data_IF_614207587041
#
_entry.id   IF_614207587041
#
_cell.length_a   1.000
_cell.length_b   1.000
_cell.length_c   1.000
_cell.angle_alpha   90.00
_cell.angle_beta   90.00
_cell.angle_gamma   90.00
#
_symmetry.space_group_name_H-M   'P 1'
#
loop_
_entity.id
_entity.type
_entity.pdbx_description
1 polymer ?
#
# COMPACT_ATOMS: atom_id res chain seq x y z
N UNK A 1 28.26 -46.36 -55.34
CA UNK A 1 27.20 -45.10 -56.25
C UNK A 1 28.24 -43.80 -55.74
N UNK A 2 28.33 -42.90 -56.60
CA UNK A 2 28.44 -41.59 -56.34
C UNK A 2 28.08 -40.85 -55.55
N UNK A 3 29.36 -39.97 -54.84
CA UNK A 3 30.25 -38.43 -54.85
C UNK A 3 29.47 -37.14 -54.78
N UNK A 4 30.08 -36.86 -53.49
CA UNK A 4 29.86 -35.27 -53.52
C UNK A 4 30.07 -34.21 -54.90
N UNK A 5 29.21 -33.11 -54.62
CA UNK A 5 30.32 -31.89 -54.25
C UNK A 5 29.17 -30.75 -53.99
N UNK A 6 30.12 -29.63 -53.62
CA UNK A 6 29.88 -28.51 -53.21
C UNK A 6 30.09 -27.37 -54.18
N UNK A 7 29.61 -26.27 -54.04
CA UNK A 7 31.01 -24.74 -54.59
C UNK A 7 29.94 -23.59 -55.73
N UNK A 8 30.07 -22.32 -55.09
CA UNK A 8 29.83 -21.24 -55.87
C UNK A 8 28.89 -20.76 -57.20
N UNK A 9 28.93 -19.55 -57.25
CA UNK A 9 29.06 -18.10 -57.10
C UNK A 9 29.18 -17.02 -58.28
N UNK A 10 28.89 -16.19 -57.79
CA UNK A 10 29.18 -14.65 -58.45
C UNK A 10 28.19 -14.60 -60.30
N UNK A 11 27.90 -13.56 -60.76
CA UNK A 11 27.73 -12.01 -60.20
C UNK A 11 27.74 -11.07 -61.95
N UNK A 12 26.77 -10.52 -61.50
CA UNK A 12 26.53 -8.70 -61.89
C UNK A 12 26.34 -8.34 -63.18
N UNK A 13 25.62 -7.03 -63.63
CA UNK A 13 25.67 -6.07 -64.73
C UNK A 13 24.38 -5.63 -65.67
N UNK A 14 23.69 -4.82 -65.60
CA UNK A 14 23.72 -3.30 -66.07
C UNK A 14 23.24 -3.57 -67.56
N UNK A 15 22.14 -2.57 -68.50
CA UNK A 15 22.02 -0.58 -68.37
C UNK A 15 20.62 -0.51 -69.14
N UNK A 16 20.35 0.74 -68.63
CA UNK A 16 20.23 1.66 -69.32
C UNK A 16 18.73 2.32 -70.27
N UNK A 17 18.59 3.24 -70.31
CA UNK A 17 17.89 4.28 -71.09
C UNK A 17 16.28 4.88 -71.33
N UNK A 18 15.72 6.03 -71.09
CA UNK A 18 16.19 7.23 -71.62
C UNK A 18 14.85 7.54 -71.06
N UNK A 19 14.35 9.05 -70.89
CA UNK A 19 13.85 10.47 -71.19
C UNK A 19 12.53 10.54 -71.52
N UNK A 20 11.19 11.29 -71.15
CA UNK A 20 10.84 12.58 -71.81
C UNK A 20 10.14 13.08 -70.88
N UNK A 21 10.52 14.46 -70.97
CA UNK A 21 9.63 15.80 -69.56
C UNK A 21 8.29 15.89 -70.63
N UNK A 22 7.33 16.10 -69.90
CA UNK A 22 6.61 17.91 -70.24
C UNK A 22 5.99 18.20 -69.08
N UNK A 23 5.96 19.38 -69.01
CA UNK A 23 5.29 20.35 -68.17
C UNK A 23 3.87 21.02 -68.86
N UNK A 24 2.88 21.17 -67.65
CA UNK A 24 2.38 22.70 -67.68
C UNK A 24 1.85 22.82 -66.27
N UNK A 25 1.73 24.43 -66.10
CA UNK A 25 1.16 24.89 -65.52
C UNK A 25 -0.03 24.19 -64.09
N UNK A 26 0.15 25.35 -63.15
CA UNK A 26 -0.75 25.46 -62.21
C UNK A 26 -1.79 26.87 -62.32
N UNK A 27 -2.74 26.55 -61.59
CA UNK A 27 -3.41 28.08 -60.65
C UNK A 27 -3.38 27.72 -59.57
N UNK A 28 -3.09 28.77 -58.09
CA UNK A 28 -3.76 28.89 -56.89
C UNK A 28 -5.36 29.62 -57.23
N UNK A 29 -5.51 29.52 -55.52
CA UNK A 29 -6.87 30.41 -54.73
C UNK A 29 -8.06 29.06 -54.75
N UNK A 30 -8.29 29.31 -53.70
CA UNK A 30 -8.69 30.38 -52.79
C UNK A 30 -9.10 29.31 -51.13
N UNK A 31 -9.13 30.00 -50.15
CA UNK A 31 -8.80 29.71 -48.61
C UNK A 31 -10.87 29.17 -48.31
N UNK A 32 -10.55 28.37 -46.79
CA UNK A 32 -11.65 27.71 -46.32
C UNK A 32 -13.14 28.57 -45.91
N UNK A 33 -13.89 28.12 -44.77
CA UNK A 33 -14.10 26.62 -44.24
C UNK A 33 -15.74 26.21 -44.48
N UNK A 34 -15.96 25.10 -44.34
CA UNK A 34 -17.10 24.98 -43.02
C UNK A 34 -17.29 23.28 -42.54
N UNK A 35 -17.32 23.26 -41.56
CA UNK A 35 -17.94 22.14 -40.65
C UNK A 35 -18.21 20.18 -40.93
N UNK A 36 -17.91 20.14 -40.45
CA UNK A 36 -18.46 18.96 -39.24
C UNK A 36 -18.53 17.35 -39.91
N UNK A 37 -17.71 16.61 -39.30
CA UNK A 37 -18.09 15.21 -38.78
C UNK A 37 -17.67 14.38 -38.18
N UNK A 38 -17.43 14.89 -36.48
CA UNK A 38 -16.56 14.07 -35.68
C UNK A 38 -17.51 12.66 -35.53
N UNK A 39 -16.24 11.56 -35.75
CA UNK A 39 -16.74 10.27 -34.64
C UNK A 39 -15.78 10.71 -33.52
N UNK A 40 -16.72 10.92 -32.41
CA UNK A 40 -15.73 9.88 -31.47
C UNK A 40 -15.50 8.80 -31.38
N UNK A 41 -14.68 7.85 -30.27
CA UNK A 41 -13.63 8.36 -29.32
C UNK A 41 -12.55 7.54 -29.23
N UNK A 42 -11.55 7.77 -28.84
CA UNK A 42 -10.23 6.79 -28.18
C UNK A 42 -10.75 6.90 -26.67
N UNK A 43 -11.07 5.83 -25.84
CA UNK A 43 -11.10 5.98 -24.92
C UNK A 43 -9.44 6.48 -24.30
N UNK A 44 -9.52 7.67 -23.65
CA UNK A 44 -8.21 8.41 -23.17
C UNK A 44 -7.99 7.48 -21.42
N UNK A 45 -6.90 6.74 -21.99
CA UNK A 45 -6.10 6.06 -20.83
C UNK A 45 -5.40 7.68 -19.98
N UNK A 46 -6.19 7.88 -18.72
CA UNK A 46 -5.57 8.76 -18.00
C UNK A 46 -4.01 8.34 -17.88
N UNK A 47 -3.27 8.95 -18.34
CA UNK A 47 -1.82 9.26 -17.73
C UNK A 47 -1.47 9.25 -16.17
N UNK A 48 -1.53 8.19 -15.28
CA UNK A 48 -0.71 8.14 -14.13
C UNK A 48 0.55 8.46 -13.79
N UNK A 49 0.54 9.36 -13.63
CA UNK A 49 2.21 10.09 -13.25
C UNK A 49 2.54 8.87 -12.36
N UNK A 50 3.18 8.45 -13.33
CA UNK A 50 4.60 7.44 -12.42
C UNK A 50 5.48 7.84 -11.42
N UNK A 51 5.34 8.80 -10.74
CA UNK A 51 6.68 9.89 -10.41
C UNK A 51 6.60 10.25 -8.97
N UNK A 52 6.04 10.16 -8.20
CA UNK A 52 6.15 9.27 -6.64
C UNK A 52 6.26 8.24 -6.20
N UNK A 53 6.27 7.16 -6.91
CA UNK A 53 6.91 5.56 -6.20
C UNK A 53 8.32 5.49 -5.88
N UNK A 54 8.53 5.03 -4.71
CA UNK A 54 10.27 4.86 -4.13
C UNK A 54 9.84 3.37 -4.20
N UNK A 55 10.81 2.36 -4.45
CA UNK A 55 10.66 0.93 -3.83
C UNK A 55 12.11 0.51 -3.88
N UNK A 56 12.14 0.01 -2.83
CA UNK A 56 13.96 -0.33 -2.03
C UNK A 56 13.86 -2.27 -1.85
N UNK A 57 14.61 -2.98 -3.04
CA UNK A 57 14.51 -4.09 -2.96
C UNK A 57 15.38 -4.67 -2.06
N UNK A 58 14.90 -6.00 -1.39
CA UNK A 58 15.71 -6.15 -0.28
C UNK A 58 15.97 -8.09 -0.88
N UNK A 59 17.58 -7.94 -0.74
CA UNK A 59 18.42 -9.03 -1.15
C UNK A 59 18.09 -10.34 -0.18
N UNK A 60 17.78 -11.47 -0.93
CA UNK A 60 17.87 -12.88 0.01
C UNK A 60 18.34 -12.97 1.29
N UNK A 61 19.75 -12.57 1.31
CA UNK A 61 21.12 -12.43 2.15
C UNK A 61 20.23 -11.70 3.49
N UNK A 62 19.76 -10.46 2.72
CA UNK A 62 19.20 -9.56 3.83
C UNK A 62 17.64 -9.94 4.88
N UNK A 63 17.33 -10.82 3.66
CA UNK A 63 15.88 -11.49 4.31
C UNK A 63 16.49 -12.38 5.32
N UNK A 64 17.27 -13.11 4.86
CA UNK A 64 17.54 -14.02 6.33
C UNK A 64 18.25 -13.73 7.11
N UNK A 65 19.00 -12.73 6.52
CA UNK A 65 19.75 -11.90 7.76
C UNK A 65 18.80 -11.44 9.01
N UNK A 66 17.14 -11.03 8.47
CA UNK A 66 16.03 -10.41 8.89
C UNK A 66 16.19 -11.85 10.49
N UNK A 67 15.60 -13.07 9.49
CA UNK A 67 14.87 -13.52 10.24
C UNK A 67 15.70 -14.51 11.38
N UNK A 68 17.11 -14.05 11.16
CA UNK A 68 17.81 -14.42 12.77
C UNK A 68 17.90 -13.35 13.47
N UNK A 69 18.12 -11.98 13.09
CA UNK A 69 17.85 -10.92 13.76
C UNK A 69 16.95 -10.63 14.66
N UNK A 70 15.66 -11.23 14.27
CA UNK A 70 14.56 -11.43 14.94
C UNK A 70 14.32 -12.37 15.80
N UNK A 71 14.62 -11.92 17.46
CA UNK A 71 14.40 -13.13 18.81
C UNK A 71 13.44 -13.14 19.43
N UNK A 72 13.06 -14.02 20.16
CA UNK A 72 11.16 -13.48 20.96
C UNK A 72 12.09 -12.17 21.94
N UNK A 73 13.06 -11.95 22.26
CA UNK A 73 13.69 -10.96 22.78
C UNK A 73 13.27 -9.65 22.70
N UNK A 74 14.05 -9.64 21.27
CA UNK A 74 14.23 -8.71 19.98
C UNK A 74 12.85 -8.09 19.99
N UNK A 75 12.38 -9.00 19.72
CA UNK A 75 10.45 -8.25 19.20
C UNK A 75 10.08 -7.85 20.52
N UNK A 76 9.30 -8.51 21.68
CA UNK A 76 9.32 -8.13 22.90
C UNK A 76 10.18 -6.49 23.62
N UNK A 77 11.08 -6.22 23.16
CA UNK A 77 12.05 -5.15 23.27
C UNK A 77 12.02 -3.99 21.92
N UNK A 78 11.20 -4.57 21.00
CA UNK A 78 11.14 -3.38 19.98
C UNK A 78 10.21 -2.35 20.40
N UNK A 79 10.43 -1.09 20.38
CA UNK A 79 9.79 0.34 20.64
C UNK A 79 8.95 0.79 19.36
N UNK A 80 7.44 1.38 20.25
CA UNK A 80 6.58 1.58 18.98
C UNK A 80 7.60 2.93 18.71
N UNK A 81 6.92 3.17 17.48
CA UNK A 81 7.10 4.56 16.78
C UNK A 81 5.97 5.62 17.28
N UNK A 82 6.39 6.43 18.36
CA UNK A 82 5.89 7.12 18.78
C UNK A 82 6.95 8.52 18.45
N UNK A 83 8.38 8.18 18.19
CA UNK A 83 9.26 9.46 18.35
C UNK A 83 10.26 9.72 17.18
N UNK A 84 9.40 9.77 15.70
CA UNK A 84 10.34 10.22 14.97
C UNK A 84 9.77 11.65 14.53
N UNK A 85 10.45 11.99 14.89
CA UNK A 85 10.55 13.78 15.29
C UNK A 85 10.53 13.98 13.43
N UNK A 86 8.87 14.43 13.26
CA UNK A 86 8.57 15.28 12.18
C UNK A 86 8.87 16.82 12.88
N UNK A 87 10.64 17.29 12.13
CA UNK A 87 10.27 18.86 12.76
C UNK A 87 8.96 19.61 12.19
N UNK A 88 8.50 20.33 13.14
CA UNK A 88 7.27 21.37 13.20
C UNK A 88 8.33 22.23 12.37
N UNK A 89 8.01 22.23 11.58
CA UNK A 89 8.79 22.86 10.58
C UNK A 89 8.49 23.17 8.45
N UNK A 90 7.14 21.91 8.76
CA UNK A 90 7.10 21.22 7.02
C UNK A 90 6.82 22.65 6.26
N UNK A 91 7.35 23.29 5.43
CA UNK A 91 6.74 24.37 4.20
C UNK A 91 5.66 23.95 3.78
N UNK A 92 5.09 25.18 3.73
CA UNK A 92 3.64 25.17 3.05
C UNK A 92 3.47 24.51 1.77
N UNK A 93 2.69 23.65 1.95
CA UNK A 93 2.03 22.43 0.64
C UNK A 93 2.26 23.73 -1.07
N UNK A 94 2.91 22.94 -1.42
CA UNK A 94 2.51 23.24 -2.99
C UNK A 94 1.52 22.35 -2.60
N UNK A 95 0.03 23.18 -3.14
CA UNK A 95 -1.25 22.87 -3.07
C UNK A 95 -1.40 21.51 -3.55
N UNK A 96 -1.31 20.32 -2.54
CA UNK A 96 -1.75 18.61 -2.39
C UNK A 96 -3.26 18.78 -2.92
N UNK A 97 -3.34 18.09 -4.25
CA UNK A 97 -4.52 17.40 -4.74
C UNK A 97 -5.49 17.60 -4.47
N UNK A 98 -6.88 18.20 -4.02
CA UNK A 98 -8.33 17.64 -3.30
C UNK A 98 -8.51 16.32 -4.23
N UNK A 99 -9.18 15.43 -3.31
CA UNK A 99 -9.63 14.21 -3.41
C UNK A 99 -10.17 14.90 -5.07
N UNK A 100 -10.48 14.43 -6.05
CA UNK A 100 -10.27 15.47 -7.46
C UNK A 100 -11.94 14.42 -7.84
N UNK A 101 -13.23 15.25 -7.40
CA UNK A 101 -14.29 15.45 -8.04
C UNK A 101 -14.64 14.69 -9.42
N UNK A 102 -15.04 13.44 -9.62
CA UNK A 102 -14.60 12.57 -10.56
C UNK A 102 -14.08 11.17 -10.88
N UNK A 103 -13.52 10.99 -10.04
CA UNK A 103 -12.38 9.79 -10.06
C UNK A 103 -13.69 8.45 -9.43
N UNK A 104 -12.91 7.53 -10.41
CA UNK A 104 -14.21 6.02 -10.04
C UNK A 104 -13.23 5.47 -8.90
N UNK A 105 -13.73 4.83 -7.92
CA UNK A 105 -13.69 3.64 -7.20
C UNK A 105 -13.32 2.46 -7.85
N UNK A 106 -11.39 2.03 -7.26
CA UNK A 106 -11.42 0.88 -7.44
C UNK A 106 -11.65 0.04 -6.12
N UNK A 107 -11.99 -1.13 -6.81
CA UNK A 107 -12.16 -2.17 -5.65
C UNK A 107 -11.45 -3.59 -5.35
N UNK A 108 -10.74 -3.96 -4.93
CA UNK A 108 -10.10 -5.46 -5.29
C UNK A 108 -11.00 -6.39 -3.84
N UNK A 109 -11.72 -7.06 -4.04
CA UNK A 109 -12.40 -7.35 -2.80
C UNK A 109 -11.35 -8.65 -2.01
N UNK A 110 -11.80 -8.45 -0.60
CA UNK A 110 -11.36 -10.03 -0.10
C UNK A 110 -10.90 -10.99 -0.58
N UNK A 111 -10.33 -11.73 -0.11
CA UNK A 111 -9.55 -13.23 -0.23
C UNK A 111 -9.55 -13.81 0.73
N UNK A 112 -10.06 -15.51 1.17
CA UNK A 112 -10.04 -15.95 2.18
C UNK A 112 -8.45 -16.89 1.78
N UNK A 113 -8.09 -16.96 2.66
CA UNK A 113 -6.99 -18.07 2.69
C UNK A 113 -7.30 -19.31 3.89
N UNK A 114 -6.42 -20.25 3.68
CA UNK A 114 -6.94 -21.38 4.60
C UNK A 114 -7.08 -20.98 6.05
N UNK A 115 -5.75 -20.31 6.65
CA UNK A 115 -6.35 -19.98 8.09
C UNK A 115 -7.59 -19.14 8.78
N UNK A 116 -7.82 -18.23 7.39
CA UNK A 116 -9.13 -17.51 7.45
C UNK A 116 -10.60 -18.16 7.89
N UNK A 117 -10.33 -19.73 6.93
CA UNK A 117 -11.46 -20.57 7.04
C UNK A 117 -11.57 -21.13 8.41
N UNK A 118 -10.26 -21.28 9.10
CA UNK A 118 -10.23 -21.92 9.84
C UNK A 118 -10.61 -21.13 11.21
N UNK A 119 -10.43 -19.76 11.45
CA UNK A 119 -10.85 -18.79 12.58
C UNK A 119 -12.07 -18.86 12.97
N UNK A 120 -12.78 -19.46 13.79
CA UNK A 120 -13.44 -19.57 14.27
C UNK A 120 -14.61 -18.41 14.46
N UNK A 121 -15.64 -18.23 13.87
CA UNK A 121 -16.49 -16.90 14.22
C UNK A 121 -17.07 -17.07 15.70
N UNK A 122 -16.48 -16.17 16.83
CA UNK A 122 -16.98 -15.46 17.74
C UNK A 122 -18.68 -15.18 17.07
N UNK A 123 -19.62 -16.27 17.90
CA UNK A 123 -21.32 -16.16 17.88
C UNK A 123 -21.53 -15.05 18.33
N UNK A 124 -21.99 -13.94 17.28
CA UNK A 124 -22.92 -12.83 17.58
C UNK A 124 -21.99 -11.66 18.00
N UNK A 125 -21.49 -10.87 17.46
CA UNK A 125 -21.12 -9.27 17.79
C UNK A 125 -22.27 -8.76 16.63
N UNK A 126 -22.87 -8.32 17.35
CA UNK A 126 -23.58 -6.43 16.56
C UNK A 126 -22.89 -5.99 16.28
N UNK A 127 -23.15 -4.94 15.13
CA UNK A 127 -22.11 -3.68 14.59
C UNK A 127 -21.39 -3.12 16.43
N UNK A 128 -20.31 -3.10 16.50
CA UNK A 128 -20.32 -2.63 17.88
C UNK A 128 -20.41 -1.30 17.90
N UNK A 129 -20.97 -0.66 18.92
CA UNK A 129 -21.26 0.87 19.21
C UNK A 129 -20.18 1.85 19.19
N UNK A 130 -20.10 2.82 18.21
CA UNK A 130 -18.83 3.59 18.51
C UNK A 130 -17.94 3.74 19.64
N UNK A 131 -16.72 3.42 19.90
CA UNK A 131 -16.14 3.65 21.23
C UNK A 131 -15.13 4.59 20.53
N UNK A 132 -14.99 5.26 21.96
CA UNK A 132 -13.76 6.13 21.89
C UNK A 132 -12.58 5.73 22.67
N UNK A 133 -12.63 4.38 23.07
CA UNK A 133 -11.27 4.45 23.60
C UNK A 133 -11.19 2.71 22.77
N UNK A 134 -9.80 2.78 22.64
CA UNK A 134 -9.36 0.99 22.07
C UNK A 134 -9.97 -0.30 22.61
N UNK A 135 -10.31 -1.07 21.88
CA UNK A 135 -10.74 -2.59 22.87
C UNK A 135 -10.41 -3.44 22.40
N UNK A 136 -10.53 -4.69 22.58
CA UNK A 136 -9.41 -6.06 22.35
C UNK A 136 -10.79 -6.36 21.36
N UNK A 137 -10.06 -6.91 20.04
CA UNK A 137 -10.39 -7.73 19.49
C UNK A 137 -10.65 -8.95 19.35
N UNK A 138 -11.40 -9.96 20.01
CA UNK A 138 -11.78 -11.22 19.97
C UNK A 138 -12.98 -11.79 19.20
N UNK A 139 -12.88 -11.24 18.21
CA UNK A 139 -14.05 -11.72 17.08
C UNK A 139 -13.97 -12.93 16.01
N UNK A 140 -12.10 -12.80 16.37
CA UNK A 140 -11.59 -13.94 15.21
C UNK A 140 -11.92 -13.30 13.77
N UNK A 141 -12.35 -14.31 12.84
CA UNK A 141 -12.26 -14.04 11.43
C UNK A 141 -11.11 -14.09 10.38
N UNK A 142 -10.98 -12.99 8.89
CA UNK A 142 -10.40 -13.08 8.66
C UNK A 142 -8.98 -11.77 8.73
N UNK A 143 -10.05 -10.83 9.76
CA UNK A 143 -8.64 -9.52 10.31
C UNK A 143 -7.82 -10.29 11.33
N UNK A 144 -8.18 -11.53 11.90
CA UNK A 144 -7.41 -12.09 13.00
C UNK A 144 -6.23 -13.08 12.32
N UNK A 145 -6.33 -13.08 11.03
CA UNK A 145 -5.37 -13.71 10.37
C UNK A 145 -4.38 -12.40 9.39
N UNK A 146 -5.03 -11.69 9.12
CA UNK A 146 -4.65 -10.53 7.96
C UNK A 146 -4.13 -9.69 8.54
N UNK A 147 -4.41 -9.41 9.86
CA UNK A 147 -3.87 -8.13 10.73
C UNK A 147 -2.37 -8.50 11.27
N UNK A 148 -1.35 -7.95 11.40
CA UNK A 148 0.15 -8.39 11.99
C UNK A 148 0.57 -7.50 12.60
N UNK A 149 1.93 -7.60 13.42
CA UNK A 149 2.62 -6.93 14.12
C UNK A 149 3.78 -6.61 12.97
N UNK A 150 4.40 -5.70 12.49
CA UNK A 150 5.71 -5.16 11.53
C UNK A 150 6.80 -4.85 12.67
N UNK A 151 8.08 -5.24 12.29
CA UNK A 151 9.11 -4.94 13.14
C UNK A 151 10.27 -4.86 12.16
N UNK A 152 11.16 -3.57 12.60
CA UNK A 152 12.34 -3.14 11.55
C UNK A 152 13.26 -2.36 12.34
N UNK A 153 14.52 -2.56 11.95
CA UNK A 153 15.51 -1.53 12.60
C UNK A 153 16.25 -0.23 11.89
N UNK A 154 16.05 1.03 12.39
CA UNK A 154 17.21 1.78 11.60
C UNK A 154 18.63 1.56 11.80
N UNK A 155 19.45 2.70 10.96
CA UNK A 155 20.03 2.50 10.66
C UNK A 155 21.51 2.63 11.89
N UNK A 156 21.01 3.21 12.89
CA UNK A 156 21.74 3.40 14.35
C UNK A 156 21.65 2.36 15.13
N UNK A 157 20.79 1.37 14.92
CA UNK A 157 20.71 -0.69 15.43
C UNK A 157 19.30 -0.08 15.98
N UNK A 158 18.30 1.37 16.60
CA UNK A 158 17.12 1.07 17.08
C UNK A 158 15.77 -0.27 16.70
N UNK A 159 16.06 -0.41 17.05
CA UNK A 159 14.48 -1.33 16.87
C UNK A 159 13.13 -1.34 17.12
N UNK A 160 12.27 -1.13 16.30
CA UNK A 160 10.93 -0.74 16.63
C UNK A 160 10.09 -1.72 15.73
N UNK A 161 8.58 -0.75 16.39
CA UNK A 161 7.11 -1.64 15.92
C UNK A 161 6.33 -1.41 15.64
N UNK A 162 5.59 -1.63 14.09
CA UNK A 162 4.48 -1.51 13.90
C UNK A 162 3.08 -2.38 13.41
N UNK A 163 2.08 -1.86 13.13
CA UNK A 163 1.05 -3.05 12.82
C UNK A 163 1.20 -3.12 11.36
N UNK A 164 0.52 -3.92 10.24
CA UNK A 164 0.07 -3.87 8.94
C UNK A 164 -1.07 -4.76 8.29
N UNK A 165 -1.63 -4.52 7.57
CA UNK A 165 -2.50 -5.47 7.34
C UNK A 165 -2.52 -5.98 5.86
N UNK A 166 -3.10 -7.17 5.50
CA UNK A 166 -2.54 -8.00 4.28
C UNK A 166 -4.12 -7.46 3.20
N UNK A 167 -3.22 -6.88 2.55
CA UNK A 167 -3.96 -6.11 1.16
C UNK A 167 -4.15 -7.45 0.27
N UNK A 168 -5.29 -7.60 -0.36
CA UNK A 168 -5.42 -8.74 -1.87
C UNK A 168 -4.75 -7.98 -2.63
N UNK A 169 -4.00 -8.86 -3.41
CA UNK A 169 -3.34 -8.35 -4.65
C UNK A 169 -2.65 -9.71 -5.21
N UNK A 170 -2.61 -9.34 -7.28
CA UNK A 170 -2.19 -10.39 -7.89
C UNK A 170 -1.37 -11.65 -7.40
N UNK A 171 -0.38 -11.01 -6.75
CA UNK A 171 1.27 -11.49 -6.51
C UNK A 171 0.59 -12.33 -4.96
N UNK A 172 -0.41 -11.97 -4.48
CA UNK A 172 -0.81 -12.56 -3.06
C UNK A 172 0.34 -12.22 -2.25
N UNK A 173 1.12 -10.90 -1.68
CA UNK A 173 1.88 -10.92 -0.74
C UNK A 173 2.50 -9.68 -0.83
N UNK A 174 0.91 -8.92 -0.82
CA UNK A 174 0.77 -7.36 -0.36
C UNK A 174 0.41 -7.11 1.18
N UNK A 175 1.21 -6.13 1.43
CA UNK A 175 0.64 -5.39 3.25
C UNK A 175 0.62 -4.07 2.64
N UNK A 176 -0.51 -3.40 3.63
CA UNK A 176 -0.25 -2.09 3.83
C UNK A 176 0.06 -1.95 5.24
N UNK A 177 0.80 -0.91 5.31
CA UNK A 177 1.04 0.40 6.15
C UNK A 177 1.32 1.13 6.07
N UNK A 178 2.04 2.24 7.05
CA UNK A 178 2.24 3.97 6.71
C UNK A 178 3.77 3.59 6.36
N UNK A 179 3.67 5.21 5.88
CA UNK A 179 5.36 5.31 5.48
C UNK A 179 6.35 5.50 6.09
N UNK A 180 5.95 6.21 7.39
CA UNK A 180 7.30 5.90 8.29
C UNK A 180 7.32 4.39 9.32
N UNK A 181 6.31 3.90 9.12
CA UNK A 181 6.72 2.17 9.34
C UNK A 181 7.92 1.55 8.71
N UNK A 182 8.15 2.42 7.07
CA UNK A 182 8.92 1.79 6.14
C UNK A 182 10.35 2.81 5.98
N UNK A 183 10.29 4.52 5.89
CA UNK A 183 11.23 5.01 6.00
C UNK A 183 11.04 6.53 6.99
N UNK A 184 11.93 6.45 7.10
CA UNK A 184 12.48 8.25 7.79
C UNK A 184 12.08 9.31 7.01
N UNK A 185 11.36 9.88 7.08
CA UNK A 185 10.99 11.18 6.22
C UNK A 185 12.02 12.15 6.10
N UNK A 186 12.58 12.65 7.38
CA UNK A 186 13.61 13.22 6.97
C UNK A 186 14.74 13.42 6.36
N UNK A 187 15.26 12.23 6.29
CA UNK A 187 16.51 11.17 6.19
C UNK A 187 16.59 10.16 4.28
N UNK A 188 15.35 10.28 4.46
CA UNK A 188 15.29 9.09 3.48
C UNK A 188 15.54 7.74 3.79
N UNK A 189 15.78 7.68 4.87
CA UNK A 189 16.52 6.14 4.91
C UNK A 189 15.61 5.11 5.25
N UNK A 190 15.23 3.94 4.37
CA UNK A 190 14.50 3.09 4.40
C UNK A 190 15.16 2.19 5.35
N UNK A 191 13.92 0.94 6.19
CA UNK A 191 14.76 0.84 7.38
C UNK A 191 15.04 -1.24 6.75
N UNK A 192 15.89 -1.62 7.70
CA UNK A 192 15.88 -2.83 7.50
C UNK A 192 15.59 -3.61 8.41
N UNK A 193 16.20 -4.82 8.39
CA UNK A 193 15.55 -5.64 9.36
C UNK A 193 13.78 -5.89 9.27
N UNK A 194 13.25 -5.61 7.68
CA UNK A 194 11.68 -6.06 8.00
C UNK A 194 11.21 -6.63 8.08
N UNK A 195 10.30 -7.02 9.08
CA UNK A 195 8.95 -8.36 8.63
C UNK A 195 7.39 -7.97 9.03
N UNK A 196 7.05 -8.64 8.82
CA UNK A 196 5.40 -8.95 9.17
C UNK A 196 5.67 -9.95 10.03
N UNK A 197 4.69 -10.01 10.58
CA UNK A 197 3.60 -11.03 11.30
C UNK A 197 2.43 -11.12 11.38
N UNK A 198 1.65 -12.35 10.77
CA UNK A 198 0.20 -11.93 11.13
C UNK A 198 0.22 -12.55 12.34
N UNK A 199 -1.13 -11.80 12.96
CA UNK A 199 -2.17 -12.74 14.27
C UNK A 199 -1.22 -12.67 14.80
N UNK A 200 0.06 -11.77 15.10
CA UNK A 200 1.26 -11.87 16.23
C UNK A 200 -0.07 -11.76 17.56
N UNK A 201 0.81 -12.40 18.70
CA UNK A 201 0.14 -12.04 19.96
C UNK A 201 0.66 -12.80 20.77
N UNK A 202 1.52 -12.65 22.04
CA UNK A 202 2.09 -12.88 23.12
C UNK A 202 3.33 -13.41 22.80
N UNK A 203 3.70 -12.90 21.91
CA UNK A 203 5.06 -13.46 21.37
C UNK A 203 4.94 -14.38 20.55
N UNK A 204 3.55 -15.32 20.04
CA UNK A 204 3.48 -16.07 19.16
C UNK A 204 3.69 -15.48 17.85
N UNK A 205 4.08 -16.17 17.21
CA UNK A 205 3.84 -16.31 15.37
C UNK A 205 3.24 -17.22 14.45
N UNK A 206 1.83 -17.00 14.79
CA UNK A 206 1.02 -18.61 14.76
C UNK A 206 1.12 -18.82 13.32
N UNK A 207 1.35 -17.79 11.92
CA UNK A 207 1.40 -18.07 10.61
C UNK A 207 2.86 -17.66 10.44
N UNK A 208 4.02 -17.49 11.47
CA UNK A 208 5.09 -17.36 10.36
C UNK A 208 5.74 -15.63 10.99
N UNK A 209 7.19 -16.22 10.17
CA UNK A 209 7.56 -14.84 9.95
C UNK A 209 7.62 -14.38 8.65
N UNK A 210 7.25 -13.02 7.82
CA UNK A 210 7.50 -12.79 6.56
C UNK A 210 8.27 -11.74 6.03
N UNK A 211 9.37 -11.49 5.71
CA UNK A 211 10.72 -10.94 5.63
C UNK A 211 9.73 -9.72 4.15
N UNK A 212 10.72 -8.68 4.50
CA UNK A 212 10.05 -8.12 3.03
C UNK A 212 11.31 -8.18 1.77
N UNK A 213 10.73 -8.49 0.76
CA UNK A 213 11.49 -8.52 -0.55
C UNK A 213 11.53 -7.22 -0.99
N UNK A 214 10.25 -6.77 -0.98
CA UNK A 214 10.51 -4.96 -1.63
C UNK A 214 9.72 -4.33 -0.44
N UNK A 215 10.28 -2.86 -0.26
CA UNK A 215 9.18 -2.14 0.43
C UNK A 215 8.97 -0.53 -0.28
N UNK A 216 7.79 -0.48 -0.37
CA UNK A 216 7.67 0.41 -1.10
C UNK A 216 7.17 2.07 -0.59
N UNK A 217 7.02 2.97 -0.75
CA UNK A 217 7.00 4.42 -0.16
C UNK A 217 6.29 5.56 -1.21
N UNK A 218 5.41 6.21 -0.93
CA UNK A 218 5.52 7.66 -1.46
C UNK A 218 6.64 8.76 -1.38
N UNK A 219 6.83 8.86 -2.47
CA UNK A 219 8.39 9.65 -2.07
C UNK A 219 7.57 11.21 -1.97
N UNK A 220 6.19 11.88 -2.14
CA UNK A 220 6.10 13.10 -1.42
C UNK A 220 5.76 12.90 -0.15
N UNK A 221 5.70 11.81 0.64
CA UNK A 221 6.49 11.29 2.26
C UNK A 221 7.63 11.92 2.56
N UNK A 222 8.48 11.40 2.05
CA UNK A 222 10.21 12.16 2.14
C UNK A 222 10.54 13.50 1.46
N UNK A 223 9.70 13.85 0.46
CA UNK A 223 9.98 15.11 -0.04
C UNK A 223 9.60 16.30 0.47
N UNK A 224 8.62 16.25 1.49
CA UNK A 224 7.64 17.01 1.89
C UNK A 224 8.32 16.81 3.73
N UNK A 225 8.69 16.06 4.05
CA UNK A 225 9.81 15.78 5.15
C UNK A 225 8.86 15.43 6.40
N UNK A 226 7.44 14.53 5.66
CA UNK A 226 6.72 13.75 6.43
C UNK A 226 5.08 13.85 6.48
N UNK A 227 4.73 14.76 5.40
CA UNK A 227 3.73 14.98 5.08
C UNK A 227 1.98 14.02 5.59
N UNK A 228 0.93 13.83 6.45
CA UNK A 228 0.76 12.86 6.67
C UNK A 228 -0.17 12.32 5.61
N UNK A 229 -0.69 13.03 4.67
CA UNK A 229 -1.71 13.08 3.41
C UNK A 229 -0.61 11.68 2.59
N UNK A 230 0.75 11.79 2.81
CA UNK A 230 1.13 10.44 1.84
C UNK A 230 1.88 9.39 2.68
N UNK A 231 1.57 9.25 4.39
CA UNK A 231 1.78 8.87 4.72
C UNK A 231 1.40 7.35 5.13
N UNK A 232 1.19 6.56 3.80
CA UNK A 232 0.89 5.40 3.48
C UNK A 232 2.30 4.82 2.46
N UNK A 233 2.13 3.12 2.97
CA UNK A 233 3.18 2.24 2.28
C UNK A 233 3.11 0.88 1.93
N UNK A 234 3.66 0.23 0.96
CA UNK A 234 2.87 -1.09 0.72
C UNK A 234 4.73 -2.04 1.17
N UNK A 235 4.22 -3.34 1.95
CA UNK A 235 5.48 -4.07 1.30
C UNK A 235 4.85 -5.36 0.52
N UNK A 236 6.35 -5.94 -0.04
CA UNK A 236 5.77 -6.83 -1.04
C UNK A 236 6.85 -7.68 -0.02
N UNK A 237 5.83 -8.85 0.53
CA UNK A 237 6.65 -9.75 1.40
C UNK A 237 7.15 -11.45 0.61
N UNK A 238 7.89 -12.13 0.94
CA UNK A 238 9.10 -13.39 0.71
C UNK A 238 7.95 -13.99 0.94
N UNK A 239 7.56 -15.22 -0.01
CA UNK A 239 6.66 -16.51 0.39
C UNK A 239 7.44 -16.80 1.32
N UNK A 240 7.05 -17.97 2.43
CA UNK A 240 7.32 -18.70 3.51
C UNK A 240 7.15 -20.43 3.61
N UNK A 241 7.77 -20.82 3.46
CA UNK A 241 7.81 -22.72 3.10
C UNK A 241 6.71 -23.06 1.96
N UNK A 242 7.11 -22.01 0.65
CA UNK A 242 6.93 -22.21 -0.52
C UNK A 242 5.44 -21.72 -0.99
N UNK A 243 4.92 -21.09 0.15
CA UNK A 243 3.40 -20.41 0.09
C UNK A 243 3.55 -18.82 0.12
N UNK A 244 2.79 -18.23 -0.65
CA UNK A 244 2.18 -16.57 -0.47
C UNK A 244 2.11 -16.16 0.96
N UNK A 245 1.96 -15.05 1.07
CA UNK A 245 0.93 -14.56 2.68
C UNK A 245 -0.62 -14.36 2.59
N UNK A 246 -0.72 -14.66 1.26
CA UNK A 246 -2.50 -14.45 0.95
C UNK A 246 -2.80 -16.14 0.85
N UNK A 247 -2.39 -16.86 0.50
CA UNK A 247 -2.38 -18.24 0.08
C UNK A 247 -2.42 -18.91 1.68
N UNK A 248 -1.31 -18.64 2.74
CA UNK A 248 -1.61 -19.00 4.23
C UNK A 248 -2.49 -18.07 5.32
N UNK A 249 -2.94 -16.90 4.69
CA UNK A 249 -4.04 -16.01 6.10
C UNK A 249 -4.79 -15.49 5.19
N UNK A 250 -4.70 -15.39 3.66
CA UNK A 250 -6.25 -14.72 3.20
C UNK A 250 -6.04 -13.23 2.98
N UNK A 251 -6.19 -12.39 2.96
CA UNK A 251 -6.63 -10.71 2.66
C UNK A 251 -7.61 -9.96 2.64
N UNK A 252 -7.45 -8.81 2.94
CA UNK A 252 -8.47 -7.64 3.47
C UNK A 252 -8.84 -7.16 1.52
N UNK A 253 -9.89 -6.70 1.79
CA UNK A 253 -9.98 -5.90 0.44
C UNK A 253 -9.63 -5.23 0.46
N UNK A 254 -9.35 -4.20 -0.99
CA UNK A 254 -8.67 -2.32 -0.55
C UNK A 254 -9.09 -1.82 -1.58
N UNK A 255 -9.78 -0.34 -1.18
CA UNK A 255 -10.75 0.33 -1.83
C UNK A 255 -9.56 1.82 -2.28
N UNK A 256 -10.00 2.18 -3.14
CA UNK A 256 -8.83 3.16 -3.60
C UNK A 256 -9.97 4.38 -4.43
N UNK A 257 -10.15 5.50 -3.85
CA UNK A 257 -10.76 6.91 -4.26
C UNK A 257 -12.00 6.56 -3.99
N UNK A 258 -12.20 5.59 -2.86
CA UNK A 258 -13.74 5.05 -2.26
C UNK A 258 -14.34 7.10 -1.66
N UNK A 259 -15.55 6.30 -0.93
CA UNK A 259 -16.40 7.85 -0.37
C UNK A 259 -16.09 7.62 0.72
N UNK A 260 -15.79 8.93 1.23
CA UNK A 260 -14.94 9.33 2.52
C UNK A 260 -16.69 9.11 3.74
N UNK A 261 -16.49 9.59 4.97
CA UNK A 261 -17.38 9.78 5.94
C UNK A 261 -17.89 8.47 6.11
N UNK A 262 -17.25 7.31 6.01
CA UNK A 262 -18.25 5.81 6.00
C UNK A 262 -17.71 5.58 7.88
N UNK A 263 -18.86 4.83 8.10
CA UNK A 263 -18.88 3.77 9.42
C UNK A 263 -17.58 2.80 8.90
N UNK A 264 -16.62 2.69 10.13
CA UNK A 264 -15.04 2.58 9.58
C UNK A 264 -15.03 1.50 11.02
N UNK A 265 -13.78 0.40 10.63
CA UNK A 265 -13.56 -0.54 11.96
C UNK A 265 -12.12 0.44 11.76
N UNK A 266 -10.64 0.56 12.62
CA UNK A 266 -9.30 0.55 12.49
C UNK A 266 -8.88 -0.54 13.16
N UNK A 267 -7.97 -1.08 13.10
CA UNK A 267 -7.18 -2.25 13.63
C UNK A 267 -5.96 -2.31 13.76
N UNK A 268 -5.39 -2.52 15.32
CA UNK A 268 -3.66 -1.81 15.23
C UNK A 268 -3.44 -2.55 16.40
N UNK A 269 -1.94 -2.37 16.41
CA UNK A 269 -1.07 -3.19 18.00
C UNK A 269 -0.73 -1.60 18.82
N UNK A 270 -1.57 -1.57 19.50
CA UNK A 270 -1.46 -0.23 20.42
C UNK A 270 -0.46 -0.92 21.97
N UNK A 271 0.63 -0.06 22.02
CA UNK A 271 1.54 -0.65 23.09
C UNK A 271 1.37 -0.32 24.42
N UNK A 272 0.38 0.71 24.61
CA UNK A 272 -0.10 1.25 25.79
C UNK A 272 -0.52 -0.72 26.93
N UNK A 273 -0.50 -0.09 28.33
CA UNK A 273 -0.36 -1.22 29.18
C UNK A 273 -2.37 -1.43 29.00
N UNK A 274 -2.94 -0.49 28.84
CA UNK A 274 -4.36 -1.10 28.63
C UNK A 274 -4.48 -1.93 27.11
N UNK A 275 -3.79 -1.14 26.00
CA UNK A 275 -4.05 -2.22 24.84
C UNK A 275 -3.33 -3.41 24.75
N UNK A 276 -2.81 -4.00 26.22
CA UNK A 276 -1.85 -5.03 26.02
C UNK A 276 -0.63 -4.93 25.37
N UNK A 277 0.47 -3.93 25.15
CA UNK A 277 1.61 -3.29 25.36
C UNK A 277 2.19 -4.16 23.99
N UNK A 278 0.97 -3.93 23.10
CA UNK A 278 1.70 -4.69 21.83
C UNK A 278 1.43 -5.91 21.35
N UNK A 279 0.97 -6.51 22.20
CA UNK A 279 1.07 -8.31 22.44
C UNK A 279 -0.31 -8.88 21.80
N UNK A 280 -1.38 -7.81 21.40
CA UNK A 280 -2.41 -8.34 21.20
C UNK A 280 -3.02 -7.30 20.01
N UNK A 281 -4.38 -7.75 19.12
CA UNK A 281 -4.78 -7.05 18.21
C UNK A 281 -5.86 -6.31 19.13
N UNK A 282 -6.08 -4.83 19.21
CA UNK A 282 -6.61 -3.63 18.90
C UNK A 282 -7.83 -3.54 18.14
N UNK A 283 -9.11 -2.95 18.34
CA UNK A 283 -9.76 -2.20 17.51
C UNK A 283 -10.36 -0.79 17.99
N UNK A 284 -10.48 0.24 17.14
CA UNK A 284 -11.29 1.45 17.39
C UNK A 284 -12.81 0.95 16.48
N UNK A 285 -14.13 2.23 16.39
CA UNK A 285 -15.35 2.13 15.54
C UNK A 285 -15.43 3.46 15.28
N UNK A 286 -15.83 3.74 14.21
CA UNK A 286 -16.50 5.43 14.47
C UNK A 286 -16.64 5.45 12.88
N UNK A 287 -17.75 6.83 12.79
CA UNK A 287 -17.61 7.39 11.51
C UNK A 287 -17.03 8.40 11.01
N UNK A 288 -16.29 8.08 9.93
CA UNK A 288 -14.81 8.95 9.75
C UNK A 288 -15.76 10.69 9.19
N UNK A 289 -14.81 11.62 9.90
CA UNK A 289 -14.55 12.88 10.22
C UNK A 289 -13.90 13.54 9.07
N UNK A 290 -13.56 14.45 8.47
CA UNK A 290 -12.22 15.35 7.86
C UNK A 290 -11.66 15.52 9.13
N UNK A 291 -10.03 15.65 8.45
CA UNK A 291 -8.92 16.22 10.08
C UNK A 291 -9.34 17.98 9.22
N UNK A 292 -9.83 18.75 9.90
CA UNK A 292 -9.98 19.88 9.28
C UNK A 292 -9.08 20.69 10.76
N UNK A 293 -8.12 20.39 11.31
CA UNK A 293 -6.92 20.60 12.09
C UNK A 293 -5.63 20.96 12.14
N UNK A 294 -5.19 19.86 10.95
CA UNK A 294 -3.46 20.20 10.08
C UNK A 294 -4.87 21.11 8.57
N UNK A 295 -3.35 21.85 8.45
CA UNK A 295 -3.58 23.05 7.43
C UNK A 295 -3.26 22.04 6.10
N UNK A 296 -3.79 21.67 4.72
CA UNK A 296 -4.02 21.02 4.22
C UNK A 296 -3.82 19.72 3.68
N UNK A 297 -5.04 19.08 5.28
CA UNK A 297 -4.88 17.69 5.57
C UNK A 297 -6.39 16.83 3.93
N UNK A 298 -5.78 16.14 3.81
CA UNK A 298 -6.89 15.07 3.01
C UNK A 298 -6.96 14.17 3.95
N UNK A 299 -6.62 14.04 5.39
CA UNK A 299 -7.00 12.90 5.69
C UNK A 299 -8.03 12.96 6.44
N UNK A 300 -8.75 11.46 7.02
CA UNK A 300 -9.74 11.19 7.57
C UNK A 300 -10.13 10.38 8.78
N UNK A 301 -10.60 10.21 9.97
CA UNK A 301 -10.25 9.89 11.17
C UNK A 301 -11.32 9.28 11.88
N UNK A 302 -11.20 9.18 13.17
CA UNK A 302 -12.36 8.75 14.38
C UNK A 302 -12.35 9.08 15.25
N UNK A 303 -13.03 9.49 16.11
CA UNK A 303 -13.20 9.73 17.88
C UNK A 303 -12.54 8.62 18.48
N UNK A 304 -11.44 8.04 18.20
CA UNK A 304 -10.53 6.82 18.67
C UNK A 304 -9.46 6.66 18.83
N UNK A 305 -8.28 6.48 19.50
CA UNK A 305 -7.12 6.50 19.34
C UNK A 305 -6.19 5.64 19.92
N UNK A 306 -5.80 4.31 19.26
CA UNK A 306 -4.89 3.44 19.31
C UNK A 306 -3.52 4.38 19.71
N UNK A 307 -2.77 3.41 20.68
CA UNK A 307 -1.71 4.00 21.02
C UNK A 307 -0.56 3.60 19.81
N UNK A 308 1.06 4.45 20.17
CA UNK A 308 1.98 4.04 19.36
C UNK A 308 2.12 2.34 19.19
N UNK A 309 2.83 2.02 18.03
CA UNK A 309 2.97 0.46 17.35
C UNK A 309 1.62 0.17 16.64
N UNK A 310 0.68 0.51 16.83
CA UNK A 310 -0.81 0.59 16.20
C UNK A 310 -0.52 0.91 14.55
N UNK A 311 0.16 1.83 14.67
CA UNK A 311 0.38 2.64 13.54
C UNK A 311 1.03 1.87 12.13
N UNK A 312 0.03 2.11 10.81
CA UNK A 312 0.13 1.20 9.76
C UNK A 312 -0.78 0.17 9.99
N UNK A 313 -1.83 0.09 11.33
CA UNK A 313 -2.89 -1.28 11.10
C UNK A 313 -4.02 -0.29 10.05
N UNK A 314 -4.60 -1.16 9.76
CA UNK A 314 -5.80 -1.36 8.70
C UNK A 314 -7.36 0.08 8.98
N UNK A 315 -7.45 0.80 8.34
CA UNK A 315 -8.83 1.42 8.29
C UNK A 315 -9.68 0.79 7.91
N UNK A 316 -10.79 0.04 8.01
CA UNK A 316 -11.65 -1.07 7.22
C UNK A 316 -13.03 -0.08 6.95
N UNK A 317 -13.68 0.12 5.96
CA UNK A 317 -15.14 0.08 5.21
C UNK A 317 -15.75 -1.46 5.44
N UNK A 318 -17.07 -1.12 5.34
CA UNK A 318 -17.92 -2.15 5.29
C UNK A 318 -17.48 -3.66 5.42
N UNK A 319 -16.90 -3.71 7.16
CA UNK A 319 -16.38 -4.40 7.40
C UNK A 319 -17.49 -5.31 8.67
N UNK A 320 -17.48 -6.66 7.91
CA UNK A 320 -18.69 -7.65 8.79
C UNK A 320 -17.61 -8.24 9.90
N UNK A 321 -18.16 -7.64 10.99
CA UNK A 321 -17.34 -8.33 12.29
C UNK A 321 -17.85 -9.69 12.23
N UNK A 322 -18.90 -10.52 11.93
CA UNK A 322 -19.04 -11.99 11.99
C UNK A 322 -18.00 -12.57 11.05
N UNK A 323 -17.56 -11.84 9.68
CA UNK A 323 -16.57 -12.92 9.08
C UNK A 323 -14.73 -12.28 8.91
N UNK A 324 -15.26 -11.05 9.54
CA UNK A 324 -13.82 -10.13 10.00
C UNK A 324 -13.15 -9.42 8.38
N UNK A 325 -13.69 -9.82 7.58
CA UNK A 325 -13.57 -9.11 6.12
C UNK A 325 -13.80 -7.40 5.89
N UNK A 326 -13.43 -6.68 5.48
CA UNK A 326 -13.92 -5.50 4.58
C UNK A 326 -12.95 -4.61 3.69
N UNK A 327 -12.75 -3.89 3.21
CA UNK A 327 -12.03 -2.78 2.23
C UNK A 327 -11.21 -2.04 2.98
N UNK A 328 -9.93 -2.29 3.06
CA UNK A 328 -9.06 -1.50 3.87
C UNK A 328 -8.95 -0.13 2.91
N UNK A 329 -9.71 1.17 3.41
CA UNK A 329 -9.71 2.78 2.85
C UNK A 329 -8.26 3.90 3.68
N UNK A 330 -7.70 2.96 4.16
CA UNK A 330 -6.48 3.79 5.07
C UNK A 330 -5.79 2.93 5.95
N UNK A 331 -4.45 3.77 6.44
CA UNK A 331 -4.00 2.97 7.58
C UNK A 331 -3.80 3.85 8.65
N UNK A 332 -3.73 3.29 9.83
CA UNK A 332 -3.08 4.12 10.85
C UNK A 332 -2.23 4.90 10.65
N UNK A 333 -2.03 6.24 10.66
CA UNK A 333 -0.72 7.15 10.46
C UNK A 333 -0.54 7.98 11.84
N UNK A 334 -1.36 9.13 12.25
CA UNK A 334 -0.99 10.19 13.09
C UNK A 334 -2.29 10.04 14.16
N UNK A 335 -2.40 10.62 15.35
CA UNK A 335 -3.26 11.35 16.14
C UNK A 335 -3.38 12.65 16.55
N UNK A 336 -4.40 13.08 16.59
CA UNK A 336 -4.22 14.61 17.44
C UNK A 336 -5.83 14.46 18.64
N UNK A 337 -5.41 15.06 19.73
CA UNK A 337 -6.36 14.92 20.71
C UNK A 337 -6.50 13.12 20.94
N UNK A 338 -8.06 13.07 21.04
CA UNK A 338 -8.76 11.90 21.16
C UNK A 338 -9.18 11.25 19.92
N UNK A 339 -8.37 11.83 18.58
CA UNK A 339 -8.62 11.24 16.74
C UNK A 339 -7.38 10.98 16.31
N UNK A 340 -7.70 8.99 15.79
CA UNK A 340 -6.28 8.58 15.14
C UNK A 340 -7.19 9.01 13.51
N UNK A 341 -6.18 9.14 12.59
CA UNK A 341 -6.60 9.52 11.46
C UNK A 341 -5.41 8.57 10.31
N UNK A 342 -6.33 8.40 9.19
CA UNK A 342 -5.26 7.94 8.01
C UNK A 342 -5.44 8.70 6.82
N UNK A 343 -4.22 8.63 5.83
CA UNK A 343 -4.38 9.31 4.79
C UNK A 343 -5.52 8.64 3.78
N UNK A 344 -5.78 9.10 2.90
CA UNK A 344 -6.80 9.02 1.65
C UNK A 344 -6.21 8.41 0.21
N UNK A 345 -6.88 6.84 0.27
CA UNK A 345 -5.97 5.99 -0.41
C UNK A 345 -6.50 6.37 -1.88
N UNK A 346 -5.77 7.61 -2.59
CA UNK A 346 -6.20 8.49 -4.05
C UNK A 346 -5.27 7.46 -4.90
N UNK A 347 -4.97 8.17 -6.25
CA UNK A 347 -4.04 7.25 -7.32
C UNK A 347 -2.87 7.18 -6.73
N UNK A 348 -2.05 7.82 -5.88
CA UNK A 348 -1.25 7.95 -5.74
C UNK A 348 -1.01 6.52 -5.12
N UNK A 349 -1.86 6.26 -3.58
CA UNK A 349 -1.86 4.97 -3.56
C UNK A 349 -2.13 3.42 -4.00
N UNK A 350 -3.21 4.09 -5.41
CA UNK A 350 -3.56 2.88 -6.27
C UNK A 350 -1.97 2.60 -6.96
N UNK A 351 -1.55 3.93 -7.80
CA UNK A 351 -0.16 3.75 -7.99
C UNK A 351 0.79 2.32 -7.28
N UNK A 352 1.17 3.09 -6.41
CA UNK A 352 1.78 2.21 -5.67
C UNK A 352 2.03 0.91 -5.29
N UNK A 353 0.13 0.67 -5.01
CA UNK A 353 0.00 -0.57 -5.16
C UNK A 353 -0.14 -1.35 -5.56
N UNK A 354 -0.33 -1.30 -7.24
CA UNK A 354 0.15 -1.45 -8.84
C UNK A 354 1.26 -2.14 -8.49
N UNK A 355 2.62 -1.45 -8.31
CA UNK A 355 3.72 -1.47 -8.11
C UNK A 355 4.35 -2.85 -7.37
N UNK A 356 3.54 -2.63 -6.38
CA UNK A 356 3.92 -3.35 -5.30
C UNK A 356 3.09 -5.33 -5.07
N UNK A 357 2.16 -4.92 -6.72
CA UNK A 357 2.30 -6.00 -7.22
C UNK A 357 0.37 -6.51 -7.53
N UNK A 358 -0.14 -5.37 -7.69
CA UNK A 358 -1.29 -5.38 -8.25
C UNK A 358 -1.45 -6.11 -9.64
#
# INVERSE_FOLDING_TARGET
MHVRRTTTGLAAALTTALALALACAAPALAAAPDAAHASAGHASAAHVSAGHASATKVSAAAQDAALRFWTPQRLRAARDVTSLAVPDGAAPPRTAPAATAGQHPVLVPPALGPAAATSRTANGTSAAPAVSSPGAWNGGGLIATTAGKVFFQNASGGTFACSATVANSNNKSVVLTAGHCVVNAGTGEVYRNWVFIPGYGNGNRPFGTFTAQTLFHDGQYVSTGGNANYDFAFARVAPLNGRTLVDTVGAEGIAFNSPTGQFVYSFGYGGSAAEGGGERLNYCTGTEFPDAGRAGSTMWGIDCVQTGGSSGGGFLSNFNASGGGGYLVGNISVSAGSNEYHPYLGNEALSLYQQAGA
#
